data_IF_030870854139
#
_entry.id   IF_030870854139
#
_cell.length_a   1.000
_cell.length_b   1.000
_cell.length_c   1.000
_cell.angle_alpha   90.00
_cell.angle_beta   90.00
_cell.angle_gamma   90.00
#
_symmetry.space_group_name_H-M   'P 1'
#
loop_
_entity.id
_entity.type
_entity.pdbx_description
1 polymer ?
#
# COMPACT_ATOMS: atom_id res chain seq x y z
N UNK A 1 18.27 -36.53 4.80
CA UNK A 1 19.22 -35.37 5.72
C UNK A 1 19.65 -34.32 5.06
N UNK A 2 19.86 -33.92 4.09
CA UNK A 2 20.41 -33.09 3.58
C UNK A 2 19.09 -31.87 3.81
N UNK A 3 18.23 -31.94 2.75
CA UNK A 3 17.03 -31.49 3.04
C UNK A 3 16.33 -30.89 4.31
N UNK A 4 16.74 -31.70 5.57
CA UNK A 4 16.41 -31.22 6.64
C UNK A 4 17.49 -29.70 7.42
N UNK A 5 18.40 -29.82 6.72
CA UNK A 5 19.64 -28.99 7.20
C UNK A 5 19.44 -27.91 6.28
N UNK A 6 18.84 -28.17 5.00
CA UNK A 6 18.54 -26.80 4.30
C UNK A 6 17.31 -26.03 4.84
N UNK A 7 16.26 -26.79 5.74
CA UNK A 7 15.01 -26.22 6.15
C UNK A 7 15.24 -25.46 7.17
N UNK A 8 16.31 -25.95 8.43
CA UNK A 8 16.82 -25.33 9.50
C UNK A 8 17.92 -24.25 9.19
N UNK A 9 18.62 -23.98 8.09
CA UNK A 9 19.94 -23.20 8.15
C UNK A 9 18.92 -21.89 7.26
N UNK A 10 19.30 -20.77 7.95
CA UNK A 10 19.15 -19.69 7.12
C UNK A 10 20.27 -19.30 6.21
N UNK A 11 19.69 -19.45 5.04
CA UNK A 11 20.12 -19.13 3.77
C UNK A 11 20.31 -16.98 4.07
N UNK A 12 21.84 -16.91 3.61
CA UNK A 12 22.06 -15.80 4.14
C UNK A 12 21.34 -15.11 2.47
N UNK A 13 21.20 -13.72 2.79
CA UNK A 13 20.36 -13.03 1.78
C UNK A 13 20.94 -12.61 0.61
N UNK A 14 20.54 -12.85 -0.32
CA UNK A 14 22.01 -12.03 -1.67
C UNK A 14 21.99 -10.94 -1.74
N UNK A 15 22.73 -10.11 -2.62
CA UNK A 15 23.08 -8.63 -2.51
C UNK A 15 21.74 -7.97 -2.40
N UNK A 16 20.91 -8.19 -3.87
CA UNK A 16 19.74 -7.70 -3.79
C UNK A 16 18.83 -7.53 -3.37
N UNK A 17 18.93 -8.80 -2.73
CA UNK A 17 17.63 -8.66 -0.78
C UNK A 17 18.14 -7.85 -0.45
N UNK A 18 19.62 -7.71 -0.05
CA UNK A 18 20.09 -6.70 0.95
C UNK A 18 19.67 -5.16 0.66
N UNK A 19 20.29 -4.90 -0.57
CA UNK A 19 19.82 -3.52 -1.26
C UNK A 19 18.23 -2.95 -1.26
N UNK A 20 17.55 -4.23 -1.64
CA UNK A 20 16.31 -3.66 -1.56
C UNK A 20 15.52 -3.33 -0.31
N UNK A 21 16.34 -4.51 0.97
CA UNK A 21 16.12 -3.99 2.14
C UNK A 21 15.61 -2.66 2.91
N UNK A 22 17.24 -2.12 2.59
CA UNK A 22 18.08 -0.92 2.45
C UNK A 22 17.28 0.27 2.01
N UNK A 23 16.79 -0.23 0.46
CA UNK A 23 15.71 1.05 -0.23
C UNK A 23 14.41 0.80 0.51
N UNK A 24 13.73 0.13 0.80
CA UNK A 24 12.31 0.25 1.66
C UNK A 24 12.33 0.56 2.87
N UNK A 25 13.64 0.41 3.82
CA UNK A 25 13.83 1.17 5.04
C UNK A 25 14.05 2.72 5.16
N UNK A 26 15.11 3.05 3.44
CA UNK A 26 15.19 4.57 3.36
C UNK A 26 13.75 5.29 2.88
N UNK A 27 12.86 4.71 2.32
CA UNK A 27 12.02 4.92 1.80
C UNK A 27 10.63 5.40 2.92
N UNK A 28 10.57 4.30 3.69
CA UNK A 28 9.76 4.78 5.04
C UNK A 28 10.18 5.49 5.97
N UNK A 29 11.89 5.89 5.63
CA UNK A 29 12.23 7.03 6.68
C UNK A 29 11.53 8.44 5.74
N UNK A 30 12.27 8.25 4.77
CA UNK A 30 11.56 9.55 4.09
C UNK A 30 9.79 10.19 4.21
N UNK A 31 8.91 9.15 3.77
CA UNK A 31 7.65 9.09 4.22
C UNK A 31 7.69 9.90 5.90
N UNK A 32 8.14 9.16 7.03
CA UNK A 32 8.09 9.54 7.80
C UNK A 32 8.62 10.70 8.11
N UNK A 33 9.54 11.47 7.73
CA UNK A 33 9.92 12.69 7.31
C UNK A 33 9.35 13.69 6.53
N UNK A 34 8.42 13.43 6.18
CA UNK A 34 7.18 13.53 5.15
C UNK A 34 7.81 14.88 4.04
N UNK A 35 9.35 13.90 3.49
CA UNK A 35 9.95 14.02 2.24
C UNK A 35 9.43 13.30 0.96
N UNK A 36 8.09 13.85 0.91
CA UNK A 36 7.59 12.90 -0.36
C UNK A 36 7.65 13.12 -1.97
N UNK A 37 8.65 14.24 -2.32
CA UNK A 37 8.87 14.32 -4.02
C UNK A 37 10.11 12.60 -4.06
N UNK A 38 11.35 12.73 -2.83
CA UNK A 38 12.07 11.49 -2.85
C UNK A 38 11.88 10.66 -2.57
N UNK A 39 10.74 10.44 -1.73
CA UNK A 39 9.55 9.04 -1.41
C UNK A 39 9.49 8.39 -2.45
N UNK A 40 8.48 9.42 -3.33
CA UNK A 40 8.06 8.92 -4.59
C UNK A 40 8.84 8.28 -5.39
N UNK A 41 10.27 8.93 -5.79
CA UNK A 41 11.36 8.83 -6.45
C UNK A 41 11.57 7.07 -5.99
N UNK A 42 11.91 7.53 -4.60
CA UNK A 42 12.65 6.03 -4.45
C UNK A 42 11.70 4.75 -4.45
N UNK A 43 10.54 5.20 -3.97
CA UNK A 43 9.44 3.73 -4.02
C UNK A 43 9.02 3.48 -5.21
N UNK A 44 9.17 4.37 -6.26
CA UNK A 44 8.43 3.78 -7.96
C UNK A 44 9.79 3.28 -8.52
N UNK A 45 10.92 3.70 -8.08
CA UNK A 45 12.20 2.93 -8.50
C UNK A 45 11.99 1.35 -7.31
N UNK A 46 12.13 1.29 -6.52
CA UNK A 46 11.24 0.02 -6.00
C UNK A 46 10.83 -0.84 -6.06
N UNK A 47 9.87 -0.56 -6.46
CA UNK A 47 8.82 -1.20 -7.19
C UNK A 47 8.96 -1.34 -8.82
N UNK A 48 9.85 -1.02 -9.49
CA UNK A 48 10.35 -1.25 -10.48
C UNK A 48 11.34 -3.18 -10.08
N UNK A 49 11.52 -2.96 -9.29
CA UNK A 49 12.23 -4.40 -8.58
C UNK A 49 11.45 -5.51 -7.83
N UNK A 50 10.44 -4.88 -7.16
CA UNK A 50 9.29 -6.10 -6.52
C UNK A 50 8.10 -5.08 -6.58
N UNK A 51 7.35 -5.28 -8.27
CA UNK A 51 6.06 -4.36 -8.46
C UNK A 51 5.13 -4.40 -7.11
N UNK A 52 5.12 -5.80 -6.70
CA UNK A 52 3.70 -6.82 -6.11
C UNK A 52 3.98 -6.10 -4.21
N UNK A 53 4.90 -5.32 -4.07
CA UNK A 53 4.95 -4.79 -2.61
C UNK A 53 4.10 -4.01 -1.94
N UNK A 54 3.01 -4.73 -1.40
CA UNK A 54 1.11 -4.13 -0.81
C UNK A 54 1.71 -2.30 -0.03
N UNK A 55 2.93 -2.90 0.97
CA UNK A 55 3.17 -1.64 1.47
C UNK A 55 3.76 -0.28 1.01
N UNK A 56 4.25 -0.30 -0.16
CA UNK A 56 5.04 0.45 -0.84
C UNK A 56 4.14 0.95 -1.68
N UNK A 57 2.83 0.08 -2.75
CA UNK A 57 1.84 0.54 -3.34
C UNK A 57 0.82 1.18 -2.13
N UNK A 58 0.61 0.99 -1.49
CA UNK A 58 -0.41 1.87 -0.34
C UNK A 58 0.07 3.22 -0.16
N UNK A 59 1.53 3.22 0.75
CA UNK A 59 2.20 4.28 0.93
C UNK A 59 2.39 5.05 -0.40
N UNK A 60 2.45 4.93 -1.42
CA UNK A 60 2.34 6.11 -2.09
C UNK A 60 1.28 6.59 -2.92
N UNK A 61 0.41 5.69 -2.64
CA UNK A 61 -1.20 6.28 -2.95
C UNK A 61 -1.71 6.81 -1.87
N UNK A 62 -1.53 6.42 -0.66
CA UNK A 62 -1.47 7.85 0.37
C UNK A 62 -0.81 9.62 0.30
N UNK A 63 0.34 9.14 -0.42
CA UNK A 63 1.26 10.55 -0.52
C UNK A 63 0.07 11.04 -1.79
N UNK A 64 -0.10 10.62 -2.99
CA UNK A 64 -0.89 11.13 -3.64
C UNK A 64 -2.46 11.70 -2.98
N UNK A 65 -2.64 10.85 -2.51
CA UNK A 65 -4.44 11.27 -1.79
C UNK A 65 -4.28 12.44 -1.06
N UNK A 66 -3.29 12.75 0.24
CA UNK A 66 -2.23 13.62 0.78
C UNK A 66 -2.02 14.91 -0.41
N UNK A 67 -1.71 14.73 -1.83
CA UNK A 67 -1.62 15.69 -2.47
C UNK A 67 -2.54 15.94 -3.56
N UNK A 68 -3.81 15.90 -3.09
CA UNK A 68 -5.24 16.08 -3.75
C UNK A 68 -5.17 15.35 -5.05
N UNK A 69 -4.45 14.15 -5.57
CA UNK A 69 -4.41 13.64 -7.10
C UNK A 69 -5.08 12.60 -6.35
N UNK A 70 -6.28 12.26 -6.14
CA UNK A 70 -7.05 11.33 -6.15
C UNK A 70 -7.05 10.18 -6.95
N UNK A 71 -7.17 10.15 -8.07
CA UNK A 71 -7.08 9.43 -9.39
C UNK A 71 -6.06 8.34 -9.46
N UNK A 72 -4.88 9.66 -9.22
CA UNK A 72 -3.73 9.21 -9.75
C UNK A 72 -3.39 7.93 -7.61
N UNK A 73 -3.55 8.58 -6.71
CA UNK A 73 -4.08 7.51 -5.46
C UNK A 73 -5.05 6.43 -5.54
N UNK A 74 -6.11 6.22 -6.20
CA UNK A 74 -6.86 4.84 -6.10
C UNK A 74 -6.66 4.26 -7.38
N UNK A 75 -5.73 4.54 -8.24
CA UNK A 75 -4.90 3.44 -9.08
C UNK A 75 -3.69 2.51 -8.10
N UNK A 76 -2.85 3.24 -6.89
CA UNK A 76 -2.01 2.66 -6.22
C UNK A 76 -2.96 1.87 -5.22
N UNK A 77 -4.31 1.91 -4.82
CA UNK A 77 -4.70 1.93 -3.79
C UNK A 77 -5.75 0.33 -4.53
N UNK A 78 -5.94 0.47 -5.64
CA UNK A 78 -6.15 -0.75 -6.54
C UNK A 78 -5.07 -2.21 -6.60
N UNK A 79 -3.96 -1.48 -6.97
CA UNK A 79 -2.75 -2.41 -6.91
C UNK A 79 -2.72 -3.27 -5.64
N UNK A 80 -2.81 -2.12 -4.34
CA UNK A 80 -2.59 -2.25 -2.78
C UNK A 80 -3.51 -3.86 -2.77
N UNK A 81 -5.14 -3.43 -3.50
CA UNK A 81 -5.71 -4.72 -2.78
C UNK A 81 -5.46 -5.66 -3.75
N UNK A 82 -5.10 -5.50 -4.93
CA UNK A 82 -4.94 -7.17 -5.67
C UNK A 82 -4.33 -7.96 -4.95
N UNK A 83 -2.96 -7.70 -4.09
CA UNK A 83 -2.49 -8.29 -3.12
C UNK A 83 -3.06 -8.58 -1.76
N UNK A 84 -3.94 -7.73 -1.01
CA UNK A 84 -4.55 -7.71 0.56
C UNK A 84 -5.52 -7.14 -0.12
N UNK A 85 -6.71 -8.09 -0.78
CA UNK A 85 -7.98 -7.51 -0.92
C UNK A 85 -9.01 -7.14 0.10
N UNK A 86 -8.53 -7.57 1.75
CA UNK A 86 -9.09 -7.40 3.09
C UNK A 86 -8.51 -5.77 3.86
N UNK A 87 -7.96 -5.34 3.09
CA UNK A 87 -6.85 -4.06 3.62
C UNK A 87 -8.09 -3.10 4.06
N UNK A 88 -8.60 -2.87 5.24
CA UNK A 88 -9.79 -1.83 5.25
C UNK A 88 -8.87 -0.44 5.14
N UNK A 89 -7.76 -0.71 5.62
CA UNK A 89 -7.44 0.83 5.62
C UNK A 89 -7.28 1.68 4.19
N UNK A 90 -6.96 0.66 3.59
CA UNK A 90 -7.00 0.83 1.20
C UNK A 90 -8.06 1.35 1.13
N UNK A 91 -9.38 0.27 1.68
CA UNK A 91 -10.54 0.33 1.12
C UNK A 91 -11.25 1.70 1.62
N UNK A 92 -10.78 1.98 3.11
CA UNK A 92 -11.02 3.69 2.86
C UNK A 92 -11.03 4.71 2.99
N UNK A 93 -9.46 4.42 2.43
CA UNK A 93 -8.69 6.06 1.55
C UNK A 93 -9.22 5.92 0.20
N UNK A 94 -9.74 4.51 -0.65
CA UNK A 94 -10.08 4.77 -1.86
C UNK A 94 -11.42 5.26 -1.57
N UNK A 95 -12.66 4.76 -0.33
CA UNK A 95 -13.82 5.49 -0.73
C UNK A 95 -13.56 7.15 -0.90
N UNK A 96 -13.05 7.55 0.32
CA UNK A 96 -12.28 8.95 0.16
C UNK A 96 -11.90 9.70 -0.95
N UNK A 97 -11.18 8.88 -1.47
CA UNK A 97 -11.37 9.41 -2.96
C UNK A 97 -12.06 9.66 -3.91
N UNK A 98 -12.67 8.02 -4.13
CA UNK A 98 -13.77 8.28 -4.78
C UNK A 98 -15.05 9.45 -4.19
N UNK A 99 -15.10 10.09 -3.18
CA UNK A 99 -15.91 10.91 -2.42
C UNK A 99 -15.31 12.46 -2.74
N UNK A 100 -14.08 12.29 -2.42
CA UNK A 100 -13.33 13.62 -3.24
C UNK A 100 -13.78 13.58 -4.51
N UNK A 101 -13.84 12.75 -5.31
CA UNK A 101 -14.05 13.37 -6.65
C UNK A 101 -15.58 13.14 -7.26
N UNK A 102 -16.40 12.79 -5.93
CA UNK A 102 -18.02 12.83 -6.11
C UNK A 102 -18.61 11.64 -6.99
N UNK A 103 -17.81 10.74 -6.92
CA UNK A 103 -18.00 9.70 -7.20
C UNK A 103 -18.74 8.24 -5.96
N UNK A 104 -19.83 9.06 -6.00
CA UNK A 104 -20.30 8.52 -4.70
C UNK A 104 -21.18 6.84 -4.61
N UNK A 105 -21.44 6.39 -5.80
CA UNK A 105 -21.45 4.96 -5.69
C UNK A 105 -20.72 3.85 -5.54
N UNK A 106 -18.73 4.57 -5.95
CA UNK A 106 -17.96 4.25 -5.94
C UNK A 106 -17.92 4.04 -4.32
N UNK A 107 -17.72 4.96 -4.00
CA UNK A 107 -17.61 5.18 -2.76
C UNK A 107 -18.67 4.27 -1.92
N UNK A 108 -19.75 4.24 -2.30
CA UNK A 108 -20.82 3.99 -1.21
C UNK A 108 -20.25 1.77 -1.19
N UNK A 109 -19.82 1.70 -2.72
CA UNK A 109 -19.29 0.36 -2.82
C UNK A 109 -17.79 -0.26 -2.09
N UNK A 110 -17.20 0.66 -1.53
CA UNK A 110 -15.83 0.67 -1.10
C UNK A 110 -16.64 0.32 0.26
N UNK A 111 -17.91 1.26 1.21
CA UNK A 111 -18.00 1.04 2.20
C UNK A 111 -18.76 -0.31 2.66
N UNK A 112 -19.54 -0.85 1.75
CA UNK A 112 -20.06 -1.49 1.60
C UNK A 112 -18.86 -2.85 1.91
N UNK A 113 -17.99 -3.09 0.92
CA UNK A 113 -16.56 -4.04 1.61
C UNK A 113 -16.52 -4.19 2.79
N UNK A 114 -16.44 -2.99 3.02
CA UNK A 114 -15.59 -2.55 4.51
C UNK A 114 -16.24 -3.53 5.41
N UNK A 115 -17.66 -2.93 5.36
CA UNK A 115 -18.69 -3.64 6.52
C UNK A 115 -18.87 -5.43 6.35
N UNK A 116 -18.31 -6.12 5.17
CA UNK A 116 -18.52 -7.43 4.74
C UNK A 116 -17.25 -7.58 5.70
N UNK A 117 -16.70 -6.91 5.76
CA UNK A 117 -14.78 -7.67 6.38
C UNK A 117 -15.20 -7.73 7.97
N UNK A 118 -15.50 -6.14 8.41
CA UNK A 118 -16.04 -5.81 9.40
C UNK A 118 -17.37 -5.04 9.78
N UNK A 119 -18.37 -5.89 10.37
CA UNK A 119 -20.00 -5.54 10.63
C UNK A 119 -19.71 -4.77 11.49
N UNK A 120 -18.87 -4.51 12.17
CA UNK A 120 -18.44 -3.27 13.78
C UNK A 120 -17.73 -1.91 13.21
N UNK A 121 -17.04 -2.05 11.92
CA UNK A 121 -16.22 -0.71 11.33
C UNK A 121 -17.23 0.31 11.66
N UNK A 122 -16.76 1.41 12.42
CA UNK A 122 -17.41 3.04 12.64
C UNK A 122 -16.73 3.65 11.82
N UNK A 123 -15.70 3.71 10.95
CA UNK A 123 -14.70 4.57 10.10
C UNK A 123 -16.29 4.65 9.01
N UNK A 124 -17.13 3.89 8.49
CA UNK A 124 -17.55 4.30 7.52
C UNK A 124 -19.09 5.25 7.67
N UNK A 125 -19.12 5.05 8.73
CA UNK A 125 -20.41 6.00 9.07
C UNK A 125 -20.22 7.62 9.08
N UNK A 126 -18.73 7.62 8.95
CA UNK A 126 -18.55 9.14 8.46
C UNK A 126 -18.24 9.74 7.20
N UNK A 127 -18.66 8.57 6.51
CA UNK A 127 -18.51 8.89 4.68
C UNK A 127 -19.86 9.30 4.61
#
# INVERSE_FOLDING_TARGET
>A
MIVLVGLFSRTPKDPQSKKNDEQFKKFKKLVKEKKYPEALKLGTDYLEKVPNHHDVLFTIGGIYYLKNKFRIAISYFDKSLNIGSYDIDVLLLKAYSHQKLEENQRAIDCCKKIQEIDPKNKSVSDL
#
